data_IF_513466707074
#
_entry.id   IF_513466707074
#
_cell.length_a   1.000
_cell.length_b   1.000
_cell.length_c   1.000
_cell.angle_alpha   90.00
_cell.angle_beta   90.00
_cell.angle_gamma   90.00
#
_symmetry.space_group_name_H-M   'P 1'
#
loop_
_entity.id
_entity.type
_entity.pdbx_description
1 polymer ?
#
# COMPACT_ATOMS: atom_id res chain seq x y z
N UNK A 1 -5.64 17.52 -9.46
CA UNK A 1 -5.35 16.37 -10.15
C UNK A 1 -5.09 15.68 -8.40
N UNK A 2 -5.05 13.85 -8.69
CA UNK A 2 -4.38 13.29 -7.45
C UNK A 2 -3.07 13.18 -7.67
N UNK A 3 -2.36 13.39 -6.61
CA UNK A 3 -0.88 13.47 -6.14
C UNK A 3 -0.56 12.26 -5.72
N UNK A 4 0.53 11.50 -6.49
CA UNK A 4 0.77 10.11 -5.17
C UNK A 4 1.12 9.89 -3.79
N UNK A 5 1.57 11.84 -3.47
CA UNK A 5 2.02 11.42 -1.65
C UNK A 5 0.49 11.60 -0.98
N UNK A 6 -0.49 12.42 -1.77
CA UNK A 6 -2.63 12.48 -1.23
C UNK A 6 -2.76 10.81 -1.30
N UNK A 7 -2.34 10.28 -2.03
CA UNK A 7 -2.94 8.77 -2.43
C UNK A 7 -2.26 7.99 -1.86
N UNK A 8 -0.67 8.13 -0.82
CA UNK A 8 -0.22 7.20 -0.25
C UNK A 8 -0.97 7.82 0.99
N UNK A 9 -1.19 8.88 1.44
CA UNK A 9 -1.86 9.41 2.77
C UNK A 9 -2.94 8.54 3.09
N UNK A 10 -3.97 8.03 2.04
CA UNK A 10 -4.87 7.12 1.95
C UNK A 10 -4.38 5.71 1.76
N UNK A 11 -3.89 5.37 1.51
CA UNK A 11 -3.12 3.95 1.75
C UNK A 11 -2.63 3.74 3.40
N UNK A 12 -2.09 4.98 3.60
CA UNK A 12 -1.21 4.68 5.31
C UNK A 12 -2.76 5.05 6.24
N UNK A 13 -3.79 5.52 5.78
CA UNK A 13 -5.02 5.36 6.44
C UNK A 13 -6.19 4.42 6.61
N UNK A 14 -5.95 3.91 5.98
CA UNK A 14 -6.46 2.38 5.53
C UNK A 14 -5.90 1.08 6.21
N UNK A 15 -3.92 1.30 6.25
CA UNK A 15 -4.00 0.34 7.14
C UNK A 15 -3.97 0.73 7.94
N UNK A 16 -3.83 1.69 8.63
CA UNK A 16 -3.98 2.10 10.00
C UNK A 16 -5.46 1.35 10.37
N UNK A 17 -6.74 2.01 9.82
CA UNK A 17 -8.20 1.41 10.01
C UNK A 17 -7.59 -0.25 9.93
N UNK A 18 -6.98 -0.98 9.29
CA UNK A 18 -6.73 -2.64 9.99
C UNK A 18 -6.01 -3.27 10.92
N UNK A 19 -6.24 -1.67 11.79
CA UNK A 19 -5.21 -2.31 13.28
C UNK A 19 -4.09 -2.48 13.30
N UNK A 20 -3.31 -1.74 11.81
CA UNK A 20 -1.56 -1.55 11.15
C UNK A 20 -1.07 -0.45 12.25
N UNK A 21 0.70 -1.00 11.73
CA UNK A 21 1.40 0.22 11.93
C UNK A 21 1.67 0.62 10.97
N UNK A 22 2.27 1.71 11.09
CA UNK A 22 2.46 2.78 9.60
C UNK A 22 3.98 2.94 9.84
N UNK A 23 5.00 3.17 9.47
CA UNK A 23 6.57 3.77 9.59
C UNK A 23 6.78 4.03 8.36
N UNK A 24 8.11 4.65 8.14
CA UNK A 24 8.61 4.96 7.29
C UNK A 24 9.81 4.45 6.75
N UNK A 25 10.32 3.71 5.53
CA UNK A 25 11.58 3.23 5.44
C UNK A 25 12.54 3.83 4.23
N UNK A 26 13.60 4.38 3.92
CA UNK A 26 14.73 5.17 3.39
C UNK A 26 14.52 3.63 2.14
N UNK A 27 14.06 3.95 0.73
CA UNK A 27 14.02 3.06 -0.14
C UNK A 27 14.98 4.25 -1.14
N UNK A 28 16.12 3.66 -1.62
CA UNK A 28 16.70 5.07 -2.82
C UNK A 28 16.59 6.37 -2.54
N UNK A 29 16.24 6.81 -3.04
CA UNK A 29 15.76 8.19 -3.31
C UNK A 29 14.40 8.57 -2.45
N UNK A 30 13.66 7.90 -2.38
CA UNK A 30 11.75 8.02 -1.75
C UNK A 30 12.08 6.91 -0.91
N UNK A 31 11.10 7.59 0.43
CA UNK A 31 10.77 7.01 1.64
C UNK A 31 9.79 6.30 1.11
N UNK A 32 9.27 4.91 1.47
CA UNK A 32 8.33 3.93 1.15
C UNK A 32 8.11 4.27 2.39
N UNK A 33 6.43 3.86 2.69
CA UNK A 33 5.82 3.54 3.33
C UNK A 33 5.67 2.11 4.08
N UNK A 34 5.54 1.72 4.96
CA UNK A 34 5.53 0.23 5.94
C UNK A 34 4.11 0.00 6.59
N UNK A 35 2.97 -0.69 6.35
CA UNK A 35 2.30 -0.95 6.68
C UNK A 35 2.87 -2.30 7.62
N UNK A 36 2.33 -2.95 8.66
CA UNK A 36 2.17 -3.76 9.54
C UNK A 36 0.80 -4.34 9.86
N UNK A 37 0.34 -5.66 9.87
CA UNK A 37 -1.09 -5.86 10.14
C UNK A 37 -1.26 -7.32 10.33
N UNK A 38 -1.79 -7.94 11.14
CA UNK A 38 -1.99 -9.30 10.90
C UNK A 38 -4.13 -10.03 10.37
N UNK A 39 -4.12 -10.74 10.24
CA UNK A 39 -5.34 -11.40 10.20
C UNK A 39 -5.37 -12.83 9.94
N UNK A 40 -6.35 -13.16 10.76
CA UNK A 40 -6.97 -14.66 11.15
C UNK A 40 -8.27 -15.21 9.73
N UNK A 41 -7.70 -15.80 9.22
CA UNK A 41 -8.34 -16.67 7.92
C UNK A 41 -8.55 -18.21 8.29
N UNK A 42 -9.99 -18.84 8.67
CA UNK A 42 -9.85 -19.91 8.64
C UNK A 42 -9.00 -20.36 9.92
N UNK A 43 -8.65 -20.49 10.99
CA UNK A 43 -7.53 -20.77 11.66
C UNK A 43 -6.36 -20.68 11.52
N UNK A 44 -6.05 -20.13 10.71
CA UNK A 44 -4.39 -19.72 10.00
C UNK A 44 -4.20 -18.06 10.54
N UNK A 45 -3.16 -17.66 11.20
CA UNK A 45 -2.59 -16.41 10.79
C UNK A 45 -2.03 -15.54 9.44
N UNK A 46 -2.50 -14.50 8.89
CA UNK A 46 -1.31 -14.10 8.01
C UNK A 46 -1.14 -12.64 8.54
N UNK A 47 0.45 -12.41 8.18
CA UNK A 47 0.80 -11.56 8.57
C UNK A 47 0.37 -11.00 7.04
N UNK A 48 -0.11 -9.42 7.17
CA UNK A 48 0.43 -8.25 6.15
C UNK A 48 1.59 -7.36 6.34
N UNK A 49 2.62 -6.96 4.91
CA UNK A 49 3.17 -6.42 5.37
C UNK A 49 3.60 -5.70 3.75
N UNK A 50 2.63 -4.11 3.94
CA UNK A 50 2.72 -3.52 3.22
C UNK A 50 3.76 -2.49 2.52
N UNK A 51 3.91 -2.05 1.29
CA UNK A 51 4.80 -1.51 1.10
C UNK A 51 4.03 -0.40 0.16
N UNK A 52 4.62 0.80 0.04
CA UNK A 52 3.78 1.54 -1.11
C UNK A 52 4.97 3.16 -0.78
N UNK A 53 5.45 3.25 -2.22
CA UNK A 53 6.33 4.64 -2.55
C UNK A 53 5.77 4.89 -3.75
N UNK A 54 6.07 6.92 -3.46
CA UNK A 54 5.84 7.41 -4.82
C UNK A 54 7.20 6.97 -5.77
N UNK A 55 6.62 7.09 -7.45
CA UNK A 55 7.73 6.97 -8.06
C UNK A 55 6.96 7.75 -9.10
N UNK A 56 7.93 8.59 -9.92
CA UNK A 56 7.51 9.60 -11.30
C UNK A 56 6.66 8.20 -12.27
N UNK A 57 7.46 7.62 -12.85
CA UNK A 57 7.37 6.78 -13.73
C UNK A 57 7.30 5.98 -13.52
N UNK A 58 6.52 4.58 -13.06
CA UNK A 58 6.25 3.01 -13.00
C UNK A 58 6.60 2.19 -14.23
N UNK A 59 7.94 0.95 -14.38
CA UNK A 59 8.41 0.22 -15.04
C UNK A 59 8.43 -0.81 -14.97
N UNK A 60 8.53 -1.90 -15.76
CA UNK A 60 9.02 -3.41 -15.01
C UNK A 60 10.18 -3.35 -13.90
N UNK A 61 10.94 -2.90 -14.63
CA UNK A 61 12.41 -2.92 -14.17
C UNK A 61 12.26 -2.02 -12.67
N UNK A 62 11.65 -1.01 -12.63
CA UNK A 62 11.37 -0.30 -11.04
C UNK A 62 10.61 -1.05 -9.85
N UNK A 63 9.56 -1.60 -10.68
CA UNK A 63 8.62 -2.27 -9.65
C UNK A 63 9.57 -3.21 -8.90
N UNK A 64 9.74 -4.57 -10.02
CA UNK A 64 10.69 -5.72 -9.60
C UNK A 64 12.03 -5.20 -8.49
N UNK A 65 12.62 -4.40 -8.55
CA UNK A 65 13.33 -3.60 -7.74
C UNK A 65 13.08 -3.39 -6.67
N UNK A 66 11.70 -2.41 -6.52
CA UNK A 66 11.42 -2.05 -5.35
C UNK A 66 10.62 -3.52 -4.77
N UNK A 67 9.80 -4.33 -5.34
CA UNK A 67 9.56 -5.49 -4.82
C UNK A 67 10.25 -6.42 -4.01
N UNK A 68 11.10 -6.28 -4.53
CA UNK A 68 12.79 -7.48 -4.51
C UNK A 68 13.47 -6.69 -3.02
N UNK A 69 13.48 -5.20 -3.04
CA UNK A 69 14.25 -4.81 -1.76
C UNK A 69 12.79 -5.04 -0.42
N UNK A 70 11.44 -4.35 -1.05
CA UNK A 70 10.33 -4.97 0.08
C UNK A 70 9.88 -6.28 0.55
N UNK A 71 10.21 -7.41 -0.47
CA UNK A 71 10.37 -8.51 0.33
C UNK A 71 11.79 -9.23 1.02
N UNK A 72 12.97 -8.18 0.83
CA UNK A 72 14.25 -8.80 1.54
C UNK A 72 13.94 -7.93 3.44
N UNK A 73 13.10 -6.32 3.17
CA UNK A 73 13.13 -5.84 4.41
C UNK A 73 12.20 -6.88 5.16
N UNK A 74 11.02 -7.24 4.52
CA UNK A 74 9.87 -7.93 5.06
C UNK A 74 10.30 -9.08 5.95
N UNK A 75 11.42 -9.82 4.92
CA UNK A 75 12.06 -11.13 5.70
C UNK A 75 13.22 -10.66 6.76
N UNK A 76 13.74 -9.81 6.72
CA UNK A 76 14.68 -9.49 7.76
C UNK A 76 13.83 -9.20 9.22
N UNK A 77 12.83 -8.01 8.93
CA UNK A 77 11.80 -7.64 9.99
C UNK A 77 10.93 -8.80 10.30
N UNK A 78 10.29 -8.97 9.26
CA UNK A 78 8.51 -9.44 9.91
C UNK A 78 8.60 -11.21 9.61
N UNK A 79 9.20 -11.80 8.80
CA UNK A 79 9.04 -13.58 8.16
C UNK A 79 9.71 -13.73 9.34
N UNK A 80 11.13 -13.57 10.13
CA UNK A 80 11.45 -14.09 11.23
C UNK A 80 11.84 -13.62 12.65
N UNK A 81 10.89 -13.04 12.64
CA UNK A 81 10.00 -12.52 14.39
C UNK A 81 8.45 -13.51 14.84
N UNK A 82 7.89 -13.91 13.70
CA UNK A 82 6.73 -14.67 13.92
C UNK A 82 7.21 -16.04 13.95
N UNK A 83 6.75 -16.70 14.48
CA UNK A 83 6.84 -18.07 14.67
C UNK A 83 6.70 -18.97 13.04
N UNK A 84 7.08 -20.08 12.51
CA UNK A 84 6.88 -20.81 11.81
C UNK A 84 5.29 -21.32 11.38
N UNK A 85 4.63 -20.76 11.96
CA UNK A 85 3.32 -20.94 11.39
C UNK A 85 1.84 -20.28 10.89
N UNK A 86 3.12 -18.92 10.68
CA UNK A 86 2.51 -17.94 9.73
C UNK A 86 2.46 -17.56 8.48
N UNK A 87 1.08 -17.66 7.60
CA UNK A 87 2.02 -17.34 6.20
C UNK A 87 2.02 -15.61 6.00
N UNK A 88 2.95 -15.48 5.52
CA UNK A 88 3.11 -14.32 5.22
C UNK A 88 3.26 -13.43 3.94
N UNK A 89 2.74 -12.22 3.73
CA UNK A 89 2.49 -11.78 2.44
C UNK A 89 3.05 -10.31 2.01
N UNK A 90 3.78 -10.32 1.10
CA UNK A 90 4.43 -8.86 0.83
C UNK A 90 3.59 -8.31 -0.50
N UNK A 91 2.75 -7.17 0.10
CA UNK A 91 2.06 -5.79 -0.82
C UNK A 91 2.66 -5.22 -1.66
N UNK A 92 3.49 -5.17 -2.62
CA UNK A 92 4.44 -3.79 -2.91
C UNK A 92 3.89 -2.87 -3.75
N UNK A 93 3.64 -1.91 -3.74
CA UNK A 93 3.18 -1.08 -4.60
C UNK A 93 3.97 0.54 -4.87
N UNK A 94 4.23 0.74 -6.28
CA UNK A 94 4.33 1.90 -6.62
C UNK A 94 3.34 2.77 -7.22
N UNK A 95 3.64 4.11 -6.78
CA UNK A 95 2.32 5.14 -7.10
C UNK A 95 2.66 6.50 -7.90
N UNK A 96 2.64 6.84 -8.92
CA UNK A 96 3.29 7.68 -10.33
C UNK A 96 2.18 8.39 -10.83
N UNK A 97 2.57 9.16 -11.28
CA UNK A 97 1.57 9.56 -12.31
C UNK A 97 1.24 9.28 -13.81
N UNK A 98 2.12 8.00 -13.82
CA UNK A 98 2.14 6.95 -15.29
C UNK A 98 2.61 5.46 -14.74
N UNK A 99 1.84 5.12 -15.46
CA UNK A 99 2.59 3.26 -15.74
C UNK A 99 2.72 2.94 -16.70
N UNK A 100 4.09 2.49 -17.42
CA UNK A 100 4.35 1.84 -18.14
C UNK A 100 3.74 0.76 -18.82
N UNK A 101 3.79 0.30 -20.36
CA UNK A 101 3.20 -1.05 -20.27
C UNK A 101 3.26 -2.19 -19.54
N UNK A 102 4.61 -2.59 -19.84
CA UNK A 102 5.89 -3.18 -18.79
C UNK A 102 5.60 -2.95 -17.65
N UNK A 103 5.70 -2.05 -16.98
CA UNK A 103 4.91 -2.04 -15.56
C UNK A 103 4.30 -2.41 -14.99
N UNK A 104 3.02 -2.35 -16.03
CA UNK A 104 1.31 -2.57 -15.66
C UNK A 104 1.52 -4.19 -15.72
N UNK A 105 1.97 -4.89 -16.96
CA UNK A 105 1.95 -6.38 -17.15
C UNK A 105 2.38 -7.40 -16.45
N UNK A 106 4.02 -6.50 -15.47
CA UNK A 106 4.05 -6.67 -14.35
C UNK A 106 3.86 -6.83 -13.33
N UNK A 107 2.38 -5.88 -12.84
CA UNK A 107 1.96 -6.08 -11.45
C UNK A 107 0.86 -6.82 -11.87
N UNK A 108 0.39 -6.97 -13.23
CA UNK A 108 -0.68 -8.67 -13.42
C UNK A 108 -0.43 -9.57 -13.81
N UNK A 109 0.79 -9.80 -13.51
CA UNK A 109 1.60 -11.28 -13.89
C UNK A 109 1.43 -11.66 -12.49
N UNK A 110 1.43 -13.29 -12.87
CA UNK A 110 1.22 -14.02 -11.48
C UNK A 110 2.15 -14.24 -10.83
N UNK A 111 1.75 -13.51 -9.13
CA UNK A 111 2.78 -13.77 -7.86
C UNK A 111 4.12 -14.98 -8.47
N UNK A 112 5.54 -14.82 -8.36
CA UNK A 112 6.18 -16.18 -7.51
C UNK A 112 6.02 -16.32 -6.24
N UNK A 113 6.24 -17.66 -5.91
CA UNK A 113 6.78 -18.13 -4.77
C UNK A 113 7.93 -17.77 -4.14
N UNK A 114 8.28 -17.34 -2.86
CA UNK A 114 9.49 -17.14 -2.30
C UNK A 114 9.62 -17.81 -0.64
N UNK A 115 10.10 -18.86 -0.70
CA UNK A 115 10.29 -19.29 1.07
C UNK A 115 8.78 -18.99 1.94
N UNK A 116 7.83 -19.77 1.83
CA UNK A 116 6.92 -19.49 2.95
C UNK A 116 5.97 -17.82 2.70
N UNK A 117 6.75 -16.83 1.52
CA UNK A 117 5.89 -15.66 1.49
C UNK A 117 5.33 -15.20 -0.21
N UNK A 118 3.89 -14.99 0.30
CA UNK A 118 3.82 -14.26 -1.58
C UNK A 118 3.85 -13.39 -1.58
N UNK A 119 4.27 -12.97 -2.34
CA UNK A 119 4.58 -11.28 -2.63
C UNK A 119 4.31 -10.79 -4.05
N UNK A 120 3.16 -9.73 -3.86
CA UNK A 120 2.38 -9.47 -4.60
C UNK A 120 2.89 -7.35 -5.13
N UNK A 121 3.03 -7.65 -6.57
CA UNK A 121 3.66 -6.36 -7.25
C UNK A 121 1.94 -5.30 -7.57
N UNK A 122 2.08 -3.93 -7.17
CA UNK A 122 1.26 -3.24 -7.55
C UNK A 122 1.39 -1.80 -8.17
N UNK A 123 0.69 -1.58 -9.17
CA UNK A 123 0.94 -0.24 -9.93
C UNK A 123 0.29 0.40 -9.97
N UNK A 124 0.29 1.36 -9.60
CA UNK A 124 -0.86 3.19 -9.12
C UNK A 124 -0.76 4.10 -10.17
N UNK A 125 -1.48 3.97 -11.59
CA UNK A 125 -1.51 5.47 -12.12
C UNK A 125 -2.22 6.23 -11.69
N UNK A 126 -1.98 7.44 -11.25
CA UNK A 126 -3.17 8.92 -10.46
C UNK A 126 -3.20 9.30 -12.05
N UNK A 127 -2.20 9.40 -13.14
CA UNK A 127 -2.80 10.16 -14.03
C UNK A 127 -3.85 9.86 -15.12
N UNK A 128 -4.19 8.30 -14.83
CA UNK A 128 -5.40 7.31 -15.87
C UNK A 128 -5.84 7.23 -15.10
N UNK A 129 -6.02 7.18 -13.57
CA UNK A 129 -6.96 6.51 -12.71
C UNK A 129 -7.02 5.22 -12.18
N UNK A 130 -5.76 4.81 -12.65
CA UNK A 130 -6.26 3.03 -12.82
C UNK A 130 -5.14 2.68 -11.68
N UNK A 131 -5.77 1.07 -11.19
CA UNK A 131 -4.72 0.16 -10.38
C UNK A 131 -3.90 -1.31 -11.46
N UNK A 132 -2.85 -1.29 -11.35
CA UNK A 132 -2.44 -2.87 -11.83
C UNK A 132 -2.46 -3.68 -10.49
N UNK A 133 -2.77 -4.58 -10.58
CA UNK A 133 -2.16 -5.52 -10.11
C UNK A 133 -2.80 -6.86 -10.44
N UNK A 134 -2.19 -8.06 -9.79
CA UNK A 134 -2.92 -9.48 -9.83
C UNK A 134 -3.98 -9.96 -9.68
N UNK A 135 -5.18 -10.46 -9.80
CA UNK A 135 -6.19 -10.16 -9.17
C UNK A 135 -6.74 -11.76 -8.97
N UNK A 136 -6.10 -12.83 -10.09
CA UNK A 136 -6.56 -14.11 -10.25
C UNK A 136 -6.23 -14.79 -8.70
N UNK A 137 -6.56 -15.85 -9.07
CA UNK A 137 -6.16 -17.17 -8.02
C UNK A 137 -4.88 -18.38 -7.69
N UNK A 138 -4.29 -18.65 -6.47
CA UNK A 138 -3.24 -19.16 -6.04
C UNK A 138 -2.99 -20.38 -5.57
N UNK A 139 -2.26 -21.15 -5.80
CA UNK A 139 -2.38 -22.79 -5.00
C UNK A 139 -2.85 -22.43 -2.91
N UNK A 140 -2.71 -21.42 -2.59
CA UNK A 140 -3.31 -21.16 -1.54
C UNK A 140 -5.34 -21.27 -1.38
N UNK A 141 -5.74 -22.16 -0.73
CA UNK A 141 -7.30 -22.80 -0.59
C UNK A 141 -7.78 -21.22 -0.79
N UNK A 142 -8.83 -20.95 -1.84
CA UNK A 142 -10.08 -20.22 -2.26
C UNK A 142 -9.85 -19.27 -0.87
N UNK A 143 -10.54 -19.48 0.42
CA UNK A 143 -10.39 -18.74 1.28
C UNK A 143 -9.21 -17.76 1.82
N UNK A 144 -8.22 -18.09 1.81
CA UNK A 144 -6.89 -17.44 1.72
C UNK A 144 -6.64 -16.43 0.94
N UNK A 145 -6.84 -16.81 -0.46
CA UNK A 145 -6.34 -16.04 -1.57
C UNK A 145 -7.61 -15.16 -1.88
N UNK A 146 -8.72 -15.36 -1.38
CA UNK A 146 -9.69 -14.08 -1.16
C UNK A 146 -9.48 -13.04 -0.19
N UNK A 147 -9.16 -13.48 1.08
CA UNK A 147 -8.39 -12.52 1.87
C UNK A 147 -7.53 -11.75 1.47
N UNK A 148 -6.44 -12.64 0.49
CA UNK A 148 -5.03 -11.66 -0.11
C UNK A 148 -5.87 -10.57 -0.64
N UNK A 149 -6.56 -11.21 -1.80
CA UNK A 149 -7.20 -10.33 -2.89
C UNK A 149 -8.11 -8.71 -2.20
N UNK A 150 -8.45 -9.50 -1.50
CA UNK A 150 -9.62 -8.13 -0.73
C UNK A 150 -8.47 -7.18 0.05
N UNK A 151 -7.20 -7.48 1.22
CA UNK A 151 -6.75 -6.63 1.90
C UNK A 151 -5.68 -6.29 0.62
N UNK A 152 -5.09 -6.47 -0.68
CA UNK A 152 -4.47 -5.51 -1.51
C UNK A 152 -5.54 -4.99 -1.74
N UNK A 153 -6.81 -4.81 -2.50
CA UNK A 153 -7.23 -4.08 -2.99
C UNK A 153 -7.55 -3.29 -1.85
N UNK A 154 -7.97 -3.73 -0.79
CA UNK A 154 -8.25 -2.50 0.17
C UNK A 154 -6.91 -1.33 0.53
N UNK A 155 -5.82 -1.97 0.48
CA UNK A 155 -4.59 -0.99 0.98
C UNK A 155 -4.61 -0.36 -0.24
N UNK A 156 -5.14 -0.76 -1.60
CA UNK A 156 -4.52 0.27 -2.76
C UNK A 156 -6.01 0.15 -3.56
N UNK A 157 -6.87 0.94 -3.15
CA UNK A 157 -8.18 1.07 -3.91
C UNK A 157 -7.96 2.13 -5.19
N UNK A 158 -9.04 2.14 -6.08
CA UNK A 158 -8.57 2.93 -7.59
C UNK A 158 -8.31 4.43 -6.90
N UNK A 159 -8.17 5.10 -7.47
CA UNK A 159 -7.73 6.33 -7.68
C UNK A 159 -9.30 7.47 -7.72
N UNK A 160 -10.32 6.89 -7.80
CA UNK A 160 -11.34 7.55 -7.96
C UNK A 160 -12.16 7.33 -6.39
N UNK A 161 -11.80 6.31 -5.87
CA UNK A 161 -12.29 6.13 -4.17
C UNK A 161 -11.44 6.68 -3.21
N UNK A 162 -10.14 7.18 -3.93
CA UNK A 162 -9.34 7.99 -2.99
C UNK A 162 -9.42 9.46 -3.11
N UNK A 163 -9.93 9.75 -4.44
CA UNK A 163 -10.16 11.34 -4.92
C UNK A 163 -11.56 11.58 -3.81
N UNK A 164 -12.80 10.86 -3.63
CA UNK A 164 -13.62 10.74 -2.72
C UNK A 164 -13.57 10.75 -1.51
N UNK A 165 -12.58 9.76 -1.23
CA UNK A 165 -12.11 9.83 0.26
C UNK A 165 -11.90 11.38 0.53
N UNK A 166 -11.19 11.54 -0.39
CA UNK A 166 -10.24 12.91 0.39
C UNK A 166 -11.00 14.36 0.01
N UNK A 167 -12.36 14.15 -0.90
CA UNK A 167 -13.44 15.05 -1.21
C UNK A 167 -14.22 15.27 0.18
N UNK A 168 -14.52 13.82 0.82
CA UNK A 168 -15.44 13.66 1.75
C UNK A 168 -14.56 14.37 3.28
N UNK A 169 -13.27 14.35 3.47
CA UNK A 169 -12.20 14.85 4.49
C UNK A 169 -12.25 16.07 4.19
N UNK A 170 -12.31 16.41 3.08
CA UNK A 170 -12.16 18.15 3.24
C UNK A 170 -13.19 18.68 3.25
N UNK A 171 -14.58 18.42 3.20
CA UNK A 171 -16.25 18.77 3.68
C UNK A 171 -16.13 18.75 5.15
N UNK A 172 -15.69 17.39 5.74
CA UNK A 172 -15.85 16.78 7.66
C UNK A 172 -14.86 18.17 7.97
N UNK A 173 -13.65 18.46 7.66
CA UNK A 173 -12.77 19.82 7.87
C UNK A 173 -13.55 20.90 8.21
N UNK A 174 -14.45 21.49 7.16
CA UNK A 174 -15.34 22.41 7.69
C UNK A 174 -14.31 24.14 7.30
N UNK A 175 -15.01 25.03 7.32
CA UNK A 175 -14.11 26.46 6.96
C UNK A 175 -13.79 27.04 8.16
N UNK A 176 -12.80 26.30 8.70
CA UNK A 176 -12.59 27.09 9.65
C UNK A 176 -11.48 26.49 10.95
N UNK A 177 -10.63 25.48 10.51
CA UNK A 177 -9.96 24.20 11.62
C UNK A 177 -8.53 24.94 10.87
N UNK A 178 -7.87 25.57 11.58
CA UNK A 178 -6.44 25.54 11.28
C UNK A 178 -5.60 24.41 10.98
N UNK A 179 -4.67 24.13 10.25
CA UNK A 179 -4.00 22.75 10.33
C UNK A 179 -2.82 22.48 11.41
N UNK A 180 -3.09 21.16 11.41
CA UNK A 180 -1.77 20.79 12.90
C UNK A 180 -0.88 21.30 12.63
N UNK A 181 -1.00 22.21 13.75
CA UNK A 181 0.80 23.03 13.95
C UNK A 181 0.52 24.49 13.81
N UNK A 182 -0.25 25.18 13.33
CA UNK A 182 -0.61 26.60 13.67
C UNK A 182 -1.01 27.09 14.98
N UNK A 183 -0.01 27.91 15.47
CA UNK A 183 -0.85 28.74 16.68
C UNK A 183 -1.59 29.57 16.38
N UNK A 184 -2.72 29.28 17.05
CA UNK A 184 -4.12 30.01 17.05
C UNK A 184 -3.79 31.70 16.69
N UNK A 185 -4.21 32.33 16.15
CA UNK A 185 -4.48 34.15 15.71
C UNK A 185 -4.58 34.37 17.11
N UNK A 186 -3.33 35.52 17.62
CA UNK A 186 -3.30 36.14 18.60
C UNK A 186 -4.91 36.98 18.36
N UNK A 187 -6.00 36.81 18.67
CA UNK A 187 -7.19 37.86 19.07
C UNK A 187 -6.79 39.02 19.05
N UNK A 188 -6.26 40.42 18.58
CA UNK A 188 -6.98 41.33 19.45
C UNK A 188 -7.87 41.62 20.35
N UNK A 189 -7.70 41.77 21.36
CA UNK A 189 -8.87 42.48 22.06
C UNK A 189 -8.88 43.71 21.97
N UNK A 190 -9.88 44.40 21.33
CA UNK A 190 -10.01 45.81 22.29
C UNK A 190 -10.95 45.99 23.46
#
# INVERSE_FOLDING_TARGET
>A
MLTPEQYLGVVAERVQRTGGRVYGVPFGPVTALVGLFTESVMMSTINYCVFAAPWPEVNASTLHQFTGHATQHARANVVGTVGWTASSVVIAGLVGNRVLPDGAAAAMAKPGNQLAAETRMVAVDVGAGQVHMFRGSRFWGAAMQGSINARTHFAFPEPAEVYEQLRWQAWQRGPGTPPPGMPPPRGFSL
#
